data_IF_652053439412
#
_entry.id   IF_652053439412
#
_cell.length_a   1.000
_cell.length_b   1.000
_cell.length_c   1.000
_cell.angle_alpha   90.00
_cell.angle_beta   90.00
_cell.angle_gamma   90.00
#
_symmetry.space_group_name_H-M   'P 1'
#
loop_
_entity.id
_entity.type
_entity.pdbx_description
1 polymer ?
#
# COMPACT_ATOMS: atom_id res chain seq x y z
N UNK A 1 2.27 0.86 -50.95
CA UNK A 1 2.00 1.11 -49.60
C UNK A 1 2.96 1.00 -48.37
N UNK A 2 3.36 2.09 -47.89
CA UNK A 2 3.99 2.15 -46.36
C UNK A 2 2.97 1.26 -45.65
N UNK A 3 4.46 0.38 -44.66
CA UNK A 3 3.57 -0.35 -43.63
C UNK A 3 3.21 0.72 -42.71
N UNK A 4 2.14 0.86 -42.19
CA UNK A 4 1.40 1.16 -40.95
C UNK A 4 2.26 1.04 -39.56
N UNK A 5 3.07 -0.45 -39.64
CA UNK A 5 3.70 -0.11 -37.91
C UNK A 5 5.30 0.17 -38.04
N UNK A 6 5.06 1.16 -39.23
CA UNK A 6 6.31 2.22 -39.07
C UNK A 6 5.60 3.61 -38.47
N UNK A 7 4.70 4.03 -38.43
CA UNK A 7 3.99 5.41 -37.50
C UNK A 7 4.04 4.96 -36.44
N UNK A 8 3.61 3.90 -36.02
CA UNK A 8 3.36 3.63 -34.42
C UNK A 8 4.65 2.48 -33.96
N UNK A 9 5.51 3.12 -33.19
CA UNK A 9 6.73 2.32 -32.20
C UNK A 9 5.76 1.71 -31.65
N UNK A 10 6.06 -0.28 -31.78
CA UNK A 10 5.21 -0.81 -31.03
C UNK A 10 5.24 -0.27 -29.39
N UNK A 11 4.18 0.25 -28.84
CA UNK A 11 3.95 1.38 -27.13
C UNK A 11 5.33 -0.27 -26.51
N UNK A 12 6.42 0.42 -25.64
CA UNK A 12 6.87 -0.44 -24.79
C UNK A 12 5.67 -0.74 -23.70
N UNK A 13 4.97 -2.19 -23.92
CA UNK A 13 3.82 -2.87 -22.74
C UNK A 13 4.86 -2.91 -22.13
N UNK A 14 5.28 -2.13 -21.06
CA UNK A 14 5.73 -2.24 -19.71
C UNK A 14 4.55 -3.91 -19.22
N UNK A 15 5.61 -4.83 -19.19
CA UNK A 15 5.57 -6.58 -18.88
C UNK A 15 5.24 -6.36 -17.68
N UNK A 16 4.12 -7.07 -16.81
CA UNK A 16 3.95 -7.13 -15.70
C UNK A 16 4.36 -8.49 -15.72
N UNK A 17 5.90 -8.36 -14.64
CA UNK A 17 6.60 -9.46 -14.43
C UNK A 17 5.80 -10.38 -13.34
N UNK A 18 5.35 -9.39 -12.45
CA UNK A 18 4.88 -10.26 -11.21
C UNK A 18 3.22 -9.69 -10.74
N UNK A 19 2.28 -10.13 -10.23
CA UNK A 19 1.03 -9.63 -9.67
C UNK A 19 0.72 -10.58 -8.35
N UNK A 20 1.10 -9.80 -7.26
CA UNK A 20 0.44 -10.43 -5.80
C UNK A 20 -0.75 -9.83 -5.45
N UNK A 21 -1.86 -10.35 -4.79
CA UNK A 21 -2.81 -9.53 -4.02
C UNK A 21 -3.48 -10.35 -2.79
N UNK A 22 -3.17 -9.80 -1.71
CA UNK A 22 -3.64 -10.08 -0.24
C UNK A 22 -4.87 -9.69 0.27
N UNK A 23 -5.70 -10.36 0.61
CA UNK A 23 -6.86 -9.99 2.08
C UNK A 23 -5.57 -10.20 3.45
N UNK A 24 -5.52 -9.24 3.72
CA UNK A 24 -4.71 -9.13 4.92
C UNK A 24 -4.62 -9.58 6.23
N UNK A 25 -5.18 -11.04 6.38
CA UNK A 25 -5.65 -11.85 6.67
C UNK A 25 -4.60 -12.76 7.34
N UNK A 26 -3.40 -12.89 7.05
CA UNK A 26 -2.48 -13.60 7.49
C UNK A 26 -2.12 -14.62 6.39
N UNK A 27 -2.57 -14.60 5.01
CA UNK A 27 -2.75 -15.52 4.26
C UNK A 27 -1.52 -15.37 3.26
N UNK A 28 -1.07 -16.26 2.79
CA UNK A 28 0.07 -16.15 1.30
C UNK A 28 -0.08 -16.33 0.39
N UNK A 29 0.72 -16.06 -0.69
CA UNK A 29 0.66 -16.06 -2.30
C UNK A 29 2.09 -16.37 -2.49
N UNK A 30 2.12 -17.72 -4.05
CA UNK A 30 3.16 -17.47 -4.61
C UNK A 30 3.94 -16.77 -5.29
N UNK A 31 4.99 -16.43 -5.77
CA UNK A 31 5.35 -15.46 -6.59
C UNK A 31 4.92 -16.00 -8.00
N UNK A 32 5.71 -15.19 -9.21
CA UNK A 32 5.51 -15.49 -10.68
C UNK A 32 6.35 -16.83 -10.53
N UNK A 33 7.81 -16.90 -10.02
CA UNK A 33 8.98 -17.97 -10.10
C UNK A 33 8.05 -19.39 -9.24
N UNK A 34 6.61 -19.37 -9.10
CA UNK A 34 6.20 -20.81 -8.65
C UNK A 34 6.61 -21.00 -6.97
N UNK A 35 7.73 -20.69 -6.92
CA UNK A 35 8.72 -20.99 -5.28
C UNK A 35 9.07 -20.26 -4.14
N UNK A 36 9.08 -18.91 -4.27
CA UNK A 36 8.95 -17.98 -3.45
C UNK A 36 7.31 -17.39 -2.95
N UNK A 37 7.16 -17.77 -1.38
CA UNK A 37 5.61 -17.43 -0.79
C UNK A 37 5.50 -16.28 0.22
N UNK A 38 5.19 -15.13 -0.24
CA UNK A 38 4.57 -13.86 0.37
C UNK A 38 3.81 -14.10 1.48
N UNK A 39 3.63 -13.59 2.74
CA UNK A 39 2.74 -13.93 3.59
C UNK A 39 1.52 -12.76 4.14
N UNK A 40 1.12 -12.00 3.85
CA UNK A 40 0.17 -11.03 4.65
C UNK A 40 0.61 -10.71 5.96
N UNK A 41 0.76 -9.77 6.50
CA UNK A 41 0.98 -9.28 7.97
C UNK A 41 -1.01 -9.35 8.39
N UNK A 42 -1.50 -9.94 9.15
CA UNK A 42 -2.91 -10.17 9.46
C UNK A 42 -3.13 -8.79 10.14
N UNK A 43 -4.43 -8.25 9.63
CA UNK A 43 -4.63 -6.68 9.57
C UNK A 43 -5.61 -7.20 11.25
N UNK A 44 -5.25 -5.70 12.53
CA UNK A 44 -6.24 -6.01 13.59
C UNK A 44 -7.00 -4.08 13.30
N UNK A 45 -7.84 -4.01 14.06
CA UNK A 45 -8.00 -2.14 14.53
C UNK A 45 -7.16 -1.82 15.50
N UNK A 46 -7.00 -0.53 14.81
CA UNK A 46 -6.23 -0.18 16.55
C UNK A 46 -6.45 1.18 16.17
N UNK A 47 -6.36 2.20 17.80
CA UNK A 47 -7.07 3.41 17.50
C UNK A 47 -5.73 4.54 17.17
N UNK A 48 -6.26 5.74 16.63
CA UNK A 48 -5.24 6.47 16.20
C UNK A 48 -3.91 7.10 17.25
N UNK A 49 -3.31 7.56 16.92
CA UNK A 49 -2.08 8.45 17.90
C UNK A 49 -1.49 9.73 17.06
N UNK A 50 -1.12 10.54 17.49
CA UNK A 50 -0.35 11.74 16.96
C UNK A 50 1.21 11.47 16.60
N UNK A 51 1.74 10.31 17.09
CA UNK A 51 2.84 9.63 16.48
C UNK A 51 2.27 8.64 15.38
N UNK A 52 3.25 8.43 14.65
CA UNK A 52 2.66 7.86 13.02
C UNK A 52 3.19 6.08 13.75
N UNK A 53 2.36 5.73 13.33
CA UNK A 53 1.98 3.90 13.66
C UNK A 53 1.92 3.07 11.92
N UNK A 54 2.77 2.03 12.18
CA UNK A 54 2.22 1.22 11.37
C UNK A 54 1.07 1.07 11.13
N UNK A 55 0.16 1.15 9.85
CA UNK A 55 -1.05 0.65 9.14
C UNK A 55 -0.83 -1.37 9.28
N UNK A 56 -1.92 -1.95 10.29
CA UNK A 56 -1.48 -3.32 10.36
C UNK A 56 -2.26 -3.66 8.76
N UNK A 57 -1.24 -4.70 8.47
CA UNK A 57 -2.13 -5.12 7.16
C UNK A 57 -1.02 -4.87 6.68
N UNK A 58 -0.59 -3.64 6.19
CA UNK A 58 0.05 -3.27 5.16
C UNK A 58 1.19 -3.59 4.88
N UNK A 59 1.99 -3.83 5.47
CA UNK A 59 3.63 -4.69 5.77
C UNK A 59 3.70 -5.67 5.10
N UNK A 60 4.55 -5.85 4.58
CA UNK A 60 5.09 -6.93 3.93
C UNK A 60 6.51 -6.85 3.05
N UNK A 61 7.57 -7.67 3.19
CA UNK A 61 8.95 -8.22 3.05
C UNK A 61 8.54 -8.63 1.33
N UNK A 62 9.55 -7.66 0.57
CA UNK A 62 9.02 -7.98 -0.90
C UNK A 62 10.01 -8.21 -1.60
N UNK A 63 10.38 -9.13 -2.42
CA UNK A 63 11.58 -8.65 -3.43
C UNK A 63 11.14 -8.92 -4.59
N UNK A 64 11.33 -7.78 -5.98
CA UNK A 64 10.76 -8.14 -6.99
C UNK A 64 11.12 -9.01 -7.89
N UNK A 65 11.00 -9.56 -8.63
CA UNK A 65 11.56 -10.47 -10.21
C UNK A 65 12.80 -9.62 -10.40
N UNK A 66 13.67 -10.64 -11.15
CA UNK A 66 14.71 -9.63 -12.15
C UNK A 66 14.21 -8.84 -12.84
N UNK A 67 14.89 -7.79 -13.85
CA UNK A 67 14.61 -6.99 -14.59
C UNK A 67 13.25 -5.68 -14.07
N UNK A 68 13.40 -6.16 -12.38
CA UNK A 68 11.63 -4.93 -12.66
C UNK A 68 12.36 -3.63 -12.71
N UNK A 69 11.77 -3.08 -13.25
CA UNK A 69 12.07 -1.59 -13.56
C UNK A 69 10.88 -0.42 -12.68
N UNK A 70 9.94 -0.51 -12.10
CA UNK A 70 8.63 -0.34 -11.37
C UNK A 70 8.18 -1.35 -11.01
N UNK A 71 7.63 -0.61 -9.34
CA UNK A 71 6.94 -1.38 -8.62
C UNK A 71 5.80 -0.63 -7.88
N UNK A 72 4.37 -1.05 -8.47
CA UNK A 72 3.31 -0.34 -7.66
C UNK A 72 2.96 -0.67 -6.41
N UNK A 73 2.96 -0.45 -5.11
CA UNK A 73 2.79 -0.71 -4.03
C UNK A 73 0.81 -0.12 -3.86
N UNK A 74 0.27 -1.20 -3.92
CA UNK A 74 -1.56 -0.48 -3.66
C UNK A 74 -2.19 -1.06 -2.26
N UNK A 75 -2.93 -0.11 -1.09
CA UNK A 75 -3.50 -0.36 0.11
C UNK A 75 -4.42 0.10 -0.09
N UNK A 76 -5.36 -0.58 0.28
CA UNK A 76 -6.97 -0.25 0.01
C UNK A 76 -7.67 -1.15 1.75
N UNK A 77 -7.66 -0.66 2.55
CA UNK A 77 -8.03 0.16 4.17
C UNK A 77 -9.25 0.88 4.21
N UNK A 78 -10.02 0.26 5.41
CA UNK A 78 -10.93 0.86 6.11
C UNK A 78 -10.64 1.61 7.02
N UNK A 79 -11.04 3.13 7.02
CA UNK A 79 -10.78 3.74 8.54
C UNK A 79 -12.07 4.02 8.91
N UNK A 80 -12.31 4.11 10.60
CA UNK A 80 -13.82 3.07 11.16
C UNK A 80 -14.35 4.92 11.82
N UNK A 81 -15.28 4.65 12.44
CA UNK A 81 -15.69 5.48 13.52
C UNK A 81 -14.75 6.21 14.05
N UNK A 82 -15.57 7.74 14.09
CA UNK A 82 -14.40 8.49 14.74
C UNK A 82 -16.01 9.58 15.39
N UNK A 83 -16.11 9.68 16.50
CA UNK A 83 -17.06 10.94 17.34
C UNK A 83 -16.87 11.96 16.83
N UNK A 84 -15.78 12.53 15.65
CA UNK A 84 -15.77 13.83 15.31
C UNK A 84 -15.16 13.87 14.09
N UNK A 85 -14.69 14.42 13.15
CA UNK A 85 -14.23 14.47 11.94
C UNK A 85 -12.82 14.09 12.32
N UNK A 86 -12.25 13.32 10.91
CA UNK A 86 -11.37 12.35 10.63
C UNK A 86 -10.28 13.16 10.11
N UNK A 87 -9.10 13.33 10.32
CA UNK A 87 -7.82 13.90 9.90
C UNK A 87 -6.69 13.61 10.15
N UNK A 88 -6.34 13.20 9.26
CA UNK A 88 -4.96 12.34 9.22
C UNK A 88 -4.22 12.43 7.94
N UNK A 89 -2.51 11.53 8.41
CA UNK A 89 -1.93 11.72 7.31
C UNK A 89 -1.01 10.35 7.60
N UNK A 90 -0.53 10.15 6.57
CA UNK A 90 -0.08 8.43 5.86
C UNK A 90 0.92 9.20 4.59
N UNK A 91 2.05 7.70 4.45
CA UNK A 91 2.95 7.90 3.76
C UNK A 91 3.57 6.16 3.79
N UNK A 92 4.07 6.11 2.68
CA UNK A 92 5.51 4.79 2.82
C UNK A 92 6.38 4.54 3.16
N UNK A 93 6.92 3.38 4.04
CA UNK A 93 7.97 3.67 4.72
C UNK A 93 8.75 2.36 3.83
N UNK A 94 9.43 2.56 3.66
CA UNK A 94 10.75 1.67 3.02
C UNK A 94 11.96 0.96 3.59
N UNK A 95 11.98 0.13 4.63
CA UNK A 95 13.23 -0.21 5.42
C UNK A 95 13.43 0.44 6.16
N UNK A 96 12.05 1.12 7.07
CA UNK A 96 12.52 2.64 8.13
C UNK A 96 12.86 3.95 7.53
N UNK A 97 12.53 3.87 5.84
CA UNK A 97 13.38 5.53 5.36
C UNK A 97 11.74 5.69 4.88
N UNK A 98 11.29 6.90 5.19
CA UNK A 98 9.80 7.79 4.63
C UNK A 98 9.73 8.48 2.95
N UNK A 99 9.45 7.44 2.55
CA UNK A 99 9.13 8.14 0.98
C UNK A 99 8.17 9.58 1.48
N UNK A 100 8.94 10.61 1.30
CA UNK A 100 8.38 11.90 1.33
C UNK A 100 7.40 12.44 -0.03
N UNK A 101 7.99 11.84 -1.24
CA UNK A 101 6.95 11.94 -2.25
C UNK A 101 5.33 11.20 -2.33
N UNK A 102 5.81 10.37 -1.42
CA UNK A 102 4.39 9.27 -1.26
C UNK A 102 3.28 9.99 -0.44
N UNK A 103 4.08 11.06 0.35
CA UNK A 103 2.90 11.51 1.43
C UNK A 103 1.72 11.94 0.51
N UNK A 104 -0.11 11.35 1.91
CA UNK A 104 -1.11 11.35 1.42
C UNK A 104 -1.38 12.17 2.79
N UNK A 105 -2.79 13.14 2.84
CA UNK A 105 -3.52 13.16 4.17
C UNK A 105 -5.03 12.93 3.51
N UNK A 106 -5.89 12.48 4.65
CA UNK A 106 -7.19 12.07 4.13
C UNK A 106 -8.06 12.86 5.11
N UNK A 107 -9.40 13.36 4.88
CA UNK A 107 -9.99 13.98 5.61
C UNK A 107 -11.73 13.17 5.38
N UNK A 108 -12.43 13.29 6.87
CA UNK A 108 -13.20 12.32 7.02
C UNK A 108 -14.07 13.44 7.81
N UNK A 109 -15.99 13.34 7.46
CA UNK A 109 -16.74 13.83 8.24
C UNK A 109 -17.39 13.13 8.66
N UNK A 110 -17.65 13.12 10.10
CA UNK A 110 -18.75 12.25 10.70
C UNK A 110 -18.46 10.47 10.57
N UNK A 111 -19.37 9.91 11.49
CA UNK A 111 -19.62 9.00 12.18
C UNK A 111 -19.80 7.53 11.04
N UNK A 112 -19.18 7.71 9.61
CA UNK A 112 -19.44 6.79 8.57
C UNK A 112 -17.76 6.51 8.25
N UNK A 113 -17.45 5.04 8.49
CA UNK A 113 -16.59 4.61 7.85
C UNK A 113 -16.32 4.91 6.30
N UNK A 114 -14.93 5.09 5.70
CA UNK A 114 -14.56 5.45 4.92
C UNK A 114 -13.50 4.55 4.27
N UNK A 115 -13.55 3.64 3.13
CA UNK A 115 -12.30 3.42 2.22
C UNK A 115 -11.46 3.94 1.54
N UNK A 116 -10.29 4.01 2.18
CA UNK A 116 -9.39 4.78 1.45
C UNK A 116 -7.98 3.95 0.69
N UNK A 117 -7.73 4.45 -0.22
CA UNK A 117 -6.63 3.99 -1.39
C UNK A 117 -5.45 4.48 -0.91
N UNK A 118 -4.37 3.69 -0.87
CA UNK A 118 -2.89 4.50 -0.63
C UNK A 118 -2.46 3.82 -1.59
N UNK A 119 -1.62 4.65 -3.01
CA UNK A 119 -1.07 4.04 -4.13
C UNK A 119 0.08 4.78 -4.21
N UNK A 120 1.31 3.80 -4.48
CA UNK A 120 2.75 4.17 -4.66
C UNK A 120 3.29 3.89 -5.69
N UNK A 121 4.33 4.13 -6.34
CA UNK A 121 4.83 3.86 -7.39
C UNK A 121 6.35 4.50 -7.42
N UNK A 122 7.06 2.98 -7.07
CA UNK A 122 8.41 3.13 -6.92
C UNK A 122 9.97 2.55 -7.94
N UNK A 123 10.55 3.42 -8.47
CA UNK A 123 11.33 3.19 -10.06
C UNK A 123 12.24 2.27 -8.94
N UNK A 124 13.09 1.19 -9.87
CA UNK A 124 13.65 0.27 -9.97
C UNK A 124 15.13 0.33 -10.43
N UNK A 125 16.28 -0.08 -10.31
CA UNK A 125 17.32 -0.03 -10.93
C UNK A 125 17.83 1.33 -11.40
N UNK A 126 17.60 2.48 -10.80
CA UNK A 126 18.71 4.19 -10.69
C UNK A 126 19.68 3.75 -10.35
N UNK A 127 20.34 4.48 -11.05
CA UNK A 127 21.77 4.81 -10.68
C UNK A 127 21.93 5.48 -9.50
N UNK A 128 21.20 6.28 -8.95
CA UNK A 128 21.49 6.83 -7.22
C UNK A 128 19.99 6.26 -6.50
N UNK A 129 20.42 5.72 -5.88
CA UNK A 129 19.23 5.21 -4.68
C UNK A 129 18.42 6.75 -3.83
N UNK A 130 17.53 6.86 -3.58
CA UNK A 130 17.17 7.29 -3.24
C UNK A 130 15.37 7.47 -2.08
N UNK A 131 14.99 6.56 -1.12
CA UNK A 131 14.20 5.86 -0.93
C UNK A 131 13.28 7.08 -0.55
N UNK A 132 13.66 7.84 0.22
CA UNK A 132 12.84 9.26 0.34
C UNK A 132 11.94 9.93 -0.97
N UNK A 133 12.64 9.81 -2.28
CA UNK A 133 11.78 10.10 -3.45
C UNK A 133 11.22 8.54 -3.88
N UNK A 134 11.11 7.54 -3.41
CA UNK A 134 10.89 5.79 -4.11
C UNK A 134 12.19 5.83 -4.85
N UNK A 135 12.92 6.18 -5.21
CA UNK A 135 14.33 5.61 -6.13
C UNK A 135 14.84 4.64 -5.38
N UNK A 136 15.26 3.29 -5.90
CA UNK A 136 14.98 2.09 -5.04
C UNK A 136 16.76 1.72 -6.41
N UNK A 137 18.04 1.64 -5.73
CA UNK A 137 19.16 1.09 -6.76
C UNK A 137 18.91 -0.01 -7.14
N UNK A 138 19.66 -1.76 -6.34
CA UNK A 138 19.16 -2.42 -6.64
C UNK A 138 18.66 -3.14 -5.83
N UNK A 139 17.74 -3.99 -6.17
CA UNK A 139 16.73 -4.32 -5.45
C UNK A 139 16.38 -6.05 -5.57
N UNK A 140 17.37 -6.82 -4.91
CA UNK A 140 17.47 -8.13 -4.77
C UNK A 140 17.92 -9.16 -3.78
N UNK A 141 17.02 -8.21 -2.22
CA UNK A 141 16.68 -8.53 -1.37
C UNK A 141 15.23 -8.04 -0.61
N UNK A 142 15.31 -8.70 -0.01
CA UNK A 142 13.83 -8.63 0.92
C UNK A 142 13.84 -6.75 1.47
N UNK A 143 12.95 -6.17 0.86
CA UNK A 143 12.60 -4.52 1.55
C UNK A 143 11.29 -4.64 2.56
N UNK A 144 11.42 -4.15 3.45
CA UNK A 144 9.64 -4.17 3.75
C UNK A 144 9.10 -3.21 3.64
N UNK A 145 7.92 -2.94 3.22
CA UNK A 145 7.32 -1.95 2.76
C UNK A 145 6.39 -2.28 3.76
N UNK A 146 5.83 -0.95 4.40
CA UNK A 146 4.01 -0.57 5.26
C UNK A 146 4.23 0.75 5.05
N UNK A 147 2.40 1.05 5.23
CA UNK A 147 1.98 2.35 5.39
C UNK A 147 1.79 2.83 6.71
N UNK A 148 2.51 3.68 6.68
CA UNK A 148 2.74 4.67 8.39
C UNK A 148 1.57 5.67 8.48
N UNK A 149 0.74 5.57 9.29
CA UNK A 149 -0.36 6.77 9.44
C UNK A 149 -0.42 7.26 10.92
N UNK A 150 -0.96 8.94 10.62
CA UNK A 150 -1.25 9.40 12.07
C UNK A 150 -2.39 10.07 12.08
N UNK A 151 -2.69 10.28 13.14
CA UNK A 151 -4.03 11.58 13.34
C UNK A 151 -3.40 13.05 13.31
N UNK A 152 -4.68 14.05 13.05
CA UNK A 152 -3.57 15.22 12.96
C UNK A 152 -3.40 15.45 14.58
N UNK A 153 -4.35 15.63 15.02
CA UNK A 153 -4.02 15.73 16.57
C UNK A 153 -5.38 14.80 17.16
N UNK A 154 -5.80 15.11 18.68
CA UNK A 154 -6.51 14.40 19.19
C UNK A 154 -7.95 15.08 19.42
N UNK A 155 -7.46 15.65 18.59
CA UNK A 155 -9.30 16.24 18.27
C UNK A 155 -9.22 15.66 16.74
N UNK A 156 -9.11 14.57 16.28
CA UNK A 156 -9.42 14.20 14.88
C UNK A 156 -9.18 12.74 15.32
N UNK A 157 -10.07 12.11 15.99
CA UNK A 157 -9.59 10.95 16.66
C UNK A 157 -10.44 9.58 15.48
N UNK A 158 -9.79 8.67 15.03
CA UNK A 158 -10.21 7.71 14.61
C UNK A 158 -10.00 6.51 14.52
N UNK A 159 -10.17 5.09 13.90
CA UNK A 159 -9.99 3.61 14.40
C UNK A 159 -9.22 3.52 12.65
N UNK A 160 -8.45 2.30 12.38
CA UNK A 160 -8.10 1.50 11.32
C UNK A 160 -8.67 0.55 11.72
N UNK A 161 -8.80 -0.35 10.08
CA UNK A 161 -9.21 -1.90 10.05
C UNK A 161 -11.01 -2.25 11.11
N UNK A 162 -11.15 -0.59 10.70
CA UNK A 162 -12.66 -0.95 11.53
C UNK A 162 -13.92 -0.50 10.35
N UNK A 163 -15.32 -1.27 10.74
CA UNK A 163 -15.98 -0.90 10.15
C UNK A 163 -17.33 -1.63 10.54
N UNK A 164 -18.37 -0.22 10.66
CA UNK A 164 -19.69 -0.67 11.49
C UNK A 164 -20.47 -1.07 10.10
N UNK A 165 -20.53 -2.52 9.99
CA UNK A 165 -21.78 -3.50 9.31
C UNK A 165 -22.87 -3.31 9.72
N UNK A 166 -23.56 -2.67 9.21
CA UNK A 166 -24.63 -2.60 9.57
C UNK A 166 -25.83 -3.89 9.22
N UNK A 167 -25.96 -4.70 9.86
CA UNK A 167 -26.47 -5.60 9.77
C UNK A 167 -27.79 -6.04 10.89
N UNK A 168 -28.53 -4.49 11.43
CA UNK A 168 -29.41 -4.79 12.38
C UNK A 168 -29.00 -4.87 13.96
N UNK A 169 -27.51 -5.13 13.94
CA UNK A 169 -27.16 -4.98 15.22
C UNK A 169 -25.64 -3.87 15.60
N UNK A 170 -25.50 -3.32 14.70
CA UNK A 170 -24.30 -2.07 14.70
C UNK A 170 -23.47 -2.35 15.38
N UNK A 171 -22.72 -3.31 15.12
CA UNK A 171 -21.44 -3.59 16.41
C UNK A 171 -20.14 -3.35 15.14
N UNK A 172 -19.47 -3.07 15.15
CA UNK A 172 -17.61 -2.65 14.87
C UNK A 172 -17.13 -3.89 14.81
N UNK A 173 -16.59 -4.41 13.23
CA UNK A 173 -16.17 -5.60 12.92
C UNK A 173 -14.88 -5.23 12.08
N UNK A 174 -13.96 -6.16 12.51
CA UNK A 174 -12.68 -6.03 11.79
C UNK A 174 -12.48 -6.37 10.26
N UNK A 175 -12.03 -4.94 9.46
CA UNK A 175 -12.26 -5.44 7.82
C UNK A 175 -10.65 -5.39 7.51
N UNK A 176 -10.79 -6.56 6.92
CA UNK A 176 -9.31 -6.73 6.46
C UNK A 176 -8.59 -5.84 5.32
N UNK A 177 -7.54 -5.48 4.96
CA UNK A 177 -7.53 -4.92 4.47
C UNK A 177 -7.32 -5.55 2.89
N UNK A 178 -7.00 -4.89 1.64
CA UNK A 178 -6.75 -5.93 0.71
C UNK A 178 -5.08 -4.68 0.39
N UNK A 179 -4.38 -5.59 0.13
CA UNK A 179 -2.56 -5.58 -0.36
C UNK A 179 -2.54 -6.19 -1.82
N UNK A 180 -2.09 -4.97 -2.65
CA UNK A 180 -1.52 -5.32 -3.94
C UNK A 180 0.01 -5.06 -4.36
N UNK A 181 0.62 -5.87 -4.82
CA UNK A 181 1.72 -5.68 -5.61
C UNK A 181 1.98 -5.86 -6.44
N UNK A 182 2.27 -5.03 -7.99
CA UNK A 182 2.63 -5.41 -8.87
C UNK A 182 4.47 -4.69 -9.54
N UNK A 183 4.73 -5.76 -10.05
CA UNK A 183 6.15 -5.29 -10.67
C UNK A 183 6.55 -5.47 -11.92
N UNK A 184 6.99 -4.36 -12.50
CA UNK A 184 7.04 -4.52 -14.15
C UNK A 184 8.22 -4.06 -14.82
N UNK A 185 8.37 -4.36 -15.82
CA UNK A 185 9.92 -4.11 -16.51
C UNK A 185 9.54 -2.78 -17.45
#
# INVERSE_FOLDING_TARGET
MGNLSTFFPAASSSNVLEKLSFLCDGRSATAADGTTTYTSQAATTVNTSDSYQTWTGSELAYTPPAGTKMVTYEFYASIGHADTSQLGHMYLDIDGTQCTVGRRSFYGVSTYSSYEPFISSLQVGVDTEDLASGKIGTWTSNKTLSVKFRRYSSSYDFTINDLNYWNGTGSSTVTYPTLIITACS
#
